data_IF_437220207639
#
_entry.id   IF_437220207639
#
_cell.length_a   1.000
_cell.length_b   1.000
_cell.length_c   1.000
_cell.angle_alpha   90.00
_cell.angle_beta   90.00
_cell.angle_gamma   90.00
#
_symmetry.space_group_name_H-M   'P 1'
#
loop_
_entity.id
_entity.type
_entity.pdbx_description
1 polymer ?
#
# COMPACT_ATOMS: atom_id res chain seq x y z
N UNK A 1 -11.35 5.02 29.22
CA UNK A 1 -10.49 5.13 28.44
C UNK A 1 -10.59 3.71 27.24
N UNK A 2 -10.16 3.81 25.87
CA UNK A 2 -9.80 2.97 25.03
C UNK A 2 -8.48 1.88 25.37
N UNK A 3 -8.68 0.75 25.72
CA UNK A 3 -7.09 0.28 25.75
C UNK A 3 -6.59 0.04 24.44
N UNK A 4 -5.24 0.59 24.52
CA UNK A 4 -4.46 0.56 23.35
C UNK A 4 -4.30 -1.20 22.77
N UNK A 5 -5.33 -1.43 21.90
CA UNK A 5 -5.51 -3.09 20.85
C UNK A 5 -3.98 -2.81 20.36
N UNK A 6 -3.18 -3.44 20.80
CA UNK A 6 -1.97 -3.79 19.83
C UNK A 6 -2.52 -4.99 18.79
N UNK A 7 -1.84 -3.99 17.93
CA UNK A 7 -2.18 -4.38 16.82
C UNK A 7 -0.81 -4.69 15.52
N UNK A 8 -0.83 -5.79 16.23
CA UNK A 8 0.31 -6.63 15.54
C UNK A 8 0.36 -6.77 13.79
N UNK A 9 0.75 -6.23 12.91
CA UNK A 9 1.31 -6.39 11.73
C UNK A 9 2.29 -7.48 11.30
N UNK A 10 1.93 -9.13 10.67
CA UNK A 10 3.12 -10.01 10.83
C UNK A 10 3.69 -10.12 9.81
N UNK A 11 4.70 -9.81 9.15
CA UNK A 11 5.89 -9.73 8.06
C UNK A 11 6.85 -10.48 8.56
N UNK A 12 7.00 -11.63 7.42
CA UNK A 12 8.29 -12.37 7.48
C UNK A 12 9.26 -12.24 6.91
N UNK A 13 10.41 -12.45 7.47
CA UNK A 13 11.48 -12.31 6.93
C UNK A 13 12.66 -14.13 6.77
N UNK A 14 13.29 -14.09 5.79
CA UNK A 14 14.13 -14.51 5.07
C UNK A 14 15.44 -14.76 5.39
N UNK A 15 15.98 -15.61 6.47
CA UNK A 15 17.26 -15.48 6.77
C UNK A 15 18.49 -16.41 6.44
N UNK A 16 19.15 -15.60 5.51
CA UNK A 16 20.30 -16.28 5.07
C UNK A 16 21.68 -15.97 4.99
N UNK A 17 22.75 -16.64 5.08
CA UNK A 17 23.81 -16.76 5.36
C UNK A 17 24.39 -14.96 4.77
N UNK A 18 24.81 -14.27 5.72
CA UNK A 18 24.82 -12.52 4.91
C UNK A 18 23.66 -11.79 4.46
N UNK A 19 22.60 -12.60 4.17
CA UNK A 19 21.21 -11.68 3.97
C UNK A 19 20.13 -11.93 4.45
N UNK A 20 19.00 -10.85 4.58
CA UNK A 20 18.22 -10.77 5.06
C UNK A 20 16.81 -10.24 4.17
N UNK A 21 15.87 -10.82 3.51
CA UNK A 21 14.82 -11.02 2.57
C UNK A 21 13.48 -10.63 3.24
N UNK A 22 12.77 -10.05 2.45
CA UNK A 22 11.34 -9.49 2.91
C UNK A 22 11.01 -11.61 2.60
N UNK A 23 9.80 -12.31 2.99
CA UNK A 23 9.34 -13.48 2.69
C UNK A 23 8.42 -12.49 2.15
N UNK A 24 7.67 -13.61 0.80
CA UNK A 24 6.58 -12.88 0.37
C UNK A 24 5.11 -12.75 0.92
N UNK A 25 4.26 -12.20 0.56
CA UNK A 25 3.55 -11.58 1.26
C UNK A 25 2.45 -12.63 1.77
N UNK A 26 1.69 -13.31 2.51
CA UNK A 26 0.71 -13.95 2.73
C UNK A 26 -0.33 -13.42 3.91
N UNK A 27 -1.44 -14.50 4.33
CA UNK A 27 -2.25 -13.71 4.92
C UNK A 27 -2.66 -12.86 3.88
N UNK A 28 -3.42 -12.97 3.02
CA UNK A 28 -4.33 -12.10 2.64
C UNK A 28 -5.83 -12.46 2.79
N UNK A 29 -6.17 -11.65 3.45
CA UNK A 29 -7.76 -11.69 3.55
C UNK A 29 -8.85 -10.46 3.08
N UNK A 30 -9.40 -10.77 2.81
CA UNK A 30 -10.16 -9.19 2.69
C UNK A 30 -11.71 -9.32 3.43
N UNK A 31 -11.92 -8.71 4.30
CA UNK A 31 -13.48 -8.43 4.68
C UNK A 31 -14.28 -8.05 3.95
N UNK A 32 -14.86 -8.73 3.67
CA UNK A 32 -15.92 -9.27 2.48
C UNK A 32 -17.28 -9.00 3.63
N UNK A 33 -17.81 -7.91 4.46
CA UNK A 33 -18.97 -7.64 5.25
C UNK A 33 -19.32 -6.49 5.55
N UNK A 34 -20.40 -5.81 5.43
CA UNK A 34 -20.81 -4.28 5.95
C UNK A 34 -20.94 -4.75 7.74
N UNK A 35 -20.67 -5.28 8.16
CA UNK A 35 -21.00 -5.26 9.82
C UNK A 35 -19.90 -4.41 10.88
N UNK A 36 -18.63 -4.14 9.94
CA UNK A 36 -17.63 -3.64 10.72
C UNK A 36 -17.11 -2.55 10.63
N UNK A 37 -16.98 -1.64 11.22
CA UNK A 37 -15.78 -0.83 10.83
C UNK A 37 -14.44 -0.92 10.44
N UNK A 38 -14.27 -0.61 9.40
CA UNK A 38 -12.78 -1.15 9.13
C UNK A 38 -11.61 -0.12 8.93
N UNK A 39 -10.54 -0.26 10.12
CA UNK A 39 -9.25 0.15 10.14
C UNK A 39 -8.23 -0.70 9.27
N UNK A 40 -7.31 0.25 9.19
CA UNK A 40 -5.95 -0.25 8.48
C UNK A 40 -5.54 -0.57 10.05
N UNK A 41 -4.28 -1.52 9.81
CA UNK A 41 -3.75 -1.99 11.00
C UNK A 41 -2.47 -0.97 11.34
N UNK A 42 -1.81 -0.72 9.99
CA UNK A 42 -1.35 0.47 9.72
C UNK A 42 -1.75 1.68 9.29
N UNK A 43 -1.07 2.96 9.59
CA UNK A 43 -1.76 4.41 9.09
C UNK A 43 -1.25 4.44 7.75
N UNK A 44 -2.08 5.12 6.64
CA UNK A 44 -0.90 6.08 5.71
C UNK A 44 -0.93 7.17 5.97
N UNK A 45 -0.02 8.12 6.33
CA UNK A 45 0.32 9.24 7.00
C UNK A 45 -0.66 8.93 8.17
N UNK A 46 -1.89 10.04 8.34
CA UNK A 46 -2.78 10.32 9.91
C UNK A 46 -3.50 9.39 9.25
N UNK A 47 -4.07 8.69 8.15
CA UNK A 47 -5.42 8.31 7.60
C UNK A 47 -5.44 6.44 8.11
N UNK A 48 -6.07 5.60 8.67
CA UNK A 48 -6.43 4.53 9.32
C UNK A 48 -7.46 3.94 8.64
N UNK A 49 -8.44 4.90 7.65
CA UNK A 49 -9.73 4.23 7.02
C UNK A 49 -9.43 4.26 5.85
N UNK A 50 -9.56 3.48 4.83
CA UNK A 50 -9.08 3.23 3.05
C UNK A 50 -9.87 3.87 2.23
N UNK A 51 -10.62 4.11 2.70
CA UNK A 51 -11.56 4.97 1.86
C UNK A 51 -10.69 6.95 2.33
N UNK A 52 -10.39 6.83 3.16
CA UNK A 52 -9.34 8.38 3.37
C UNK A 52 -8.30 8.48 2.97
N UNK A 53 -7.81 7.75 2.22
CA UNK A 53 -6.73 7.55 1.92
C UNK A 53 -6.17 7.74 0.02
N UNK A 54 -6.01 8.70 0.01
CA UNK A 54 -5.45 9.56 -1.22
C UNK A 54 -4.36 10.27 -1.24
N UNK A 55 -3.65 10.16 -2.91
CA UNK A 55 -2.64 10.90 -3.03
C UNK A 55 -1.24 11.73 -1.82
N UNK A 56 -2.45 12.53 -1.27
CA UNK A 56 -1.75 13.18 -0.60
C UNK A 56 -0.84 12.02 0.69
N UNK A 57 -1.86 11.35 1.27
CA UNK A 57 -2.03 10.76 2.66
C UNK A 57 -0.33 10.01 2.07
N UNK A 58 -0.66 9.08 0.91
CA UNK A 58 0.31 8.66 0.78
C UNK A 58 1.64 9.36 0.35
N UNK A 59 1.81 10.50 -0.18
CA UNK A 59 2.96 11.46 -0.18
C UNK A 59 3.24 11.72 1.25
N UNK A 60 2.42 12.36 2.29
CA UNK A 60 2.95 12.55 3.31
C UNK A 60 3.31 11.04 4.58
N UNK A 61 3.19 9.78 4.02
CA UNK A 61 3.97 8.94 4.39
C UNK A 61 5.13 8.36 3.70
N UNK A 62 5.33 8.34 2.32
CA UNK A 62 6.34 7.80 2.00
C UNK A 62 7.49 9.37 2.15
N UNK A 63 7.40 10.44 2.76
CA UNK A 63 7.76 11.03 2.42
C UNK A 63 8.67 11.20 4.76
N UNK A 64 7.74 10.53 5.16
CA UNK A 64 8.26 9.97 6.60
C UNK A 64 9.39 9.02 6.22
N UNK A 65 9.45 8.53 5.71
CA UNK A 65 9.51 7.03 5.75
C UNK A 65 11.01 6.94 4.91
N UNK A 66 11.03 8.20 4.75
CA UNK A 66 12.60 8.42 3.21
C UNK A 66 12.46 7.89 2.17
N UNK A 67 11.12 7.80 1.42
CA UNK A 67 11.16 6.90 0.42
C UNK A 67 10.78 7.74 -0.74
N UNK A 68 11.01 7.17 -1.98
CA UNK A 68 10.80 8.26 -3.24
C UNK A 68 8.81 7.95 -3.55
N UNK A 69 8.68 9.46 -3.49
CA UNK A 69 7.04 9.68 -3.37
C UNK A 69 6.73 9.15 -5.04
N UNK A 70 7.25 9.32 -6.23
CA UNK A 70 6.92 9.38 -7.54
C UNK A 70 6.78 7.79 -7.56
N UNK A 71 8.17 7.32 -6.88
CA UNK A 71 8.08 5.75 -7.13
C UNK A 71 6.98 4.97 -6.68
N UNK A 72 6.88 5.75 -5.52
CA UNK A 72 5.41 4.70 -4.69
C UNK A 72 4.09 5.30 -5.22
N UNK A 73 3.71 6.41 -5.76
CA UNK A 73 2.83 6.55 -6.17
C UNK A 73 2.41 5.21 -7.76
N UNK A 74 3.67 6.08 -8.25
CA UNK A 74 3.46 4.80 -9.53
C UNK A 74 3.17 3.75 -9.29
N UNK A 75 3.98 2.91 -8.16
CA UNK A 75 3.68 1.20 -8.23
C UNK A 75 1.98 1.29 -7.23
N UNK A 76 1.27 2.24 -6.47
CA UNK A 76 0.30 2.25 -6.25
C UNK A 76 -0.70 2.29 -7.68
N UNK A 77 -0.59 3.10 -8.52
CA UNK A 77 -1.37 3.43 -10.18
C UNK A 77 -1.23 2.12 -10.65
N UNK A 78 0.17 1.71 -10.76
CA UNK A 78 0.26 0.58 -12.13
C UNK A 78 -0.84 -0.85 -10.68
N UNK A 79 -0.78 -0.70 -9.31
CA UNK A 79 -1.74 -1.99 -9.40
C UNK A 79 -3.36 -1.39 -9.23
N UNK A 80 -3.23 -0.56 -9.01
CA UNK A 80 -4.57 0.16 -9.12
C UNK A 80 -5.55 -0.33 -10.32
N UNK A 81 -4.03 -0.04 -11.87
CA UNK A 81 -4.98 0.11 -12.79
C UNK A 81 -4.97 -0.89 -13.39
N UNK A 82 -4.34 -2.23 -12.68
CA UNK A 82 -4.45 -3.70 -12.91
C UNK A 82 -5.37 -4.38 -12.46
N UNK A 83 -6.29 -3.82 -11.49
CA UNK A 83 -7.36 -4.31 -10.95
C UNK A 83 -8.51 -4.76 -11.91
N UNK A 84 -8.60 -4.09 -12.88
CA UNK A 84 -9.92 -4.35 -13.78
C UNK A 84 -9.36 -5.75 -14.02
N UNK A 85 -8.36 -6.05 -14.93
CA UNK A 85 -7.63 -7.10 -15.86
C UNK A 85 -7.87 -8.15 -14.97
N UNK A 86 -7.03 -7.98 -13.41
CA UNK A 86 -7.31 -9.01 -12.37
C UNK A 86 -8.22 -9.79 -11.95
N UNK A 87 -9.61 -8.50 -11.74
CA UNK A 87 -10.63 -9.23 -11.25
C UNK A 87 -11.78 -9.11 -12.37
N UNK A 88 -12.09 -9.42 -13.65
CA UNK A 88 -13.18 -9.41 -14.56
C UNK A 88 -14.46 -9.16 -14.47
N UNK A 89 -14.75 -10.28 -13.02
CA UNK A 89 -15.97 -10.36 -12.51
C UNK A 89 -16.31 -8.89 -11.19
N UNK A 90 -15.51 -7.93 -11.32
CA UNK A 90 -15.85 -7.25 -10.32
C UNK A 90 -16.21 -6.00 -10.32
N UNK A 91 -17.19 -5.42 -11.66
CA UNK A 91 -17.82 -4.38 -12.08
C UNK A 91 -18.44 -3.22 -10.80
N UNK A 92 -18.43 -4.41 -9.31
CA UNK A 92 -18.94 -3.72 -8.35
C UNK A 92 -17.80 -2.76 -7.40
N UNK A 93 -16.42 -2.79 -7.96
CA UNK A 93 -15.42 -2.12 -7.52
C UNK A 93 -15.05 -0.40 -8.03
N UNK A 94 -15.50 -0.86 -9.57
CA UNK A 94 -15.46 0.37 -10.25
C UNK A 94 -16.00 1.61 -10.23
N UNK A 95 -17.04 1.48 -8.86
CA UNK A 95 -17.82 2.40 -8.84
C UNK A 95 -17.44 3.78 -7.29
N UNK A 96 -16.60 2.76 -7.07
CA UNK A 96 -16.04 3.72 -5.71
C UNK A 96 -14.72 4.15 -5.80
N UNK A 97 -14.04 4.18 -7.11
CA UNK A 97 -12.77 4.75 -7.15
C UNK A 97 -12.60 5.99 -8.20
N UNK A 98 -14.16 6.33 -8.90
CA UNK A 98 -14.36 7.41 -9.91
C UNK A 98 -13.82 8.77 -9.16
N UNK A 99 -14.02 8.49 -8.31
CA UNK A 99 -13.38 9.93 -7.14
C UNK A 99 -12.07 10.25 -7.36
N UNK A 100 -11.49 8.92 -7.16
CA UNK A 100 -10.07 8.71 -6.23
C UNK A 100 -8.92 8.48 -7.90
N UNK A 101 -9.52 8.16 -9.20
CA UNK A 101 -8.60 8.20 -10.18
C UNK A 101 -7.70 9.46 -10.29
N UNK A 102 -6.32 8.99 -10.17
CA UNK A 102 -5.52 10.10 -10.09
C UNK A 102 -4.99 10.36 -12.15
N UNK A 103 -5.10 11.57 -12.39
CA UNK A 103 -4.59 11.97 -14.08
C UNK A 103 -3.04 11.69 -13.19
N UNK A 104 -2.52 10.06 -13.41
CA UNK A 104 -0.82 10.41 -13.79
C UNK A 104 -0.39 10.32 -14.72
N UNK A 105 -0.23 11.22 -15.61
CA UNK A 105 0.59 11.03 -17.37
C UNK A 105 1.46 9.90 -17.06
N UNK A 106 2.03 8.74 -16.83
CA UNK A 106 2.82 7.79 -17.25
C UNK A 106 3.46 8.30 -18.70
N UNK A 107 5.21 9.28 -17.93
CA UNK A 107 6.12 9.26 -19.06
C UNK A 107 6.92 8.54 -18.30
N UNK A 108 7.14 7.15 -19.77
CA UNK A 108 7.86 6.80 -19.62
C UNK A 108 9.20 6.18 -17.99
N UNK A 109 9.16 4.40 -19.11
CA UNK A 109 10.16 3.18 -18.36
C UNK A 109 11.54 4.05 -17.56
N UNK A 110 11.81 3.75 -15.89
CA UNK A 110 12.98 4.22 -15.84
C UNK A 110 13.54 2.68 -15.46
N UNK A 111 14.45 2.32 -15.81
CA UNK A 111 15.90 1.53 -15.88
C UNK A 111 15.42 1.33 -14.51
N UNK A 112 15.89 -0.26 -13.93
CA UNK A 112 16.35 -0.56 -12.69
C UNK A 112 17.74 -0.37 -12.20
N UNK A 113 18.10 0.29 -11.19
CA UNK A 113 19.29 0.74 -9.98
C UNK A 113 19.04 -0.08 -8.81
N UNK A 114 19.84 -0.67 -8.37
CA UNK A 114 20.22 -1.03 -7.00
C UNK A 114 20.13 -0.21 -6.07
N UNK A 115 19.36 -0.29 -5.18
CA UNK A 115 19.53 0.42 -4.10
C UNK A 115 19.99 -0.32 -3.00
N UNK A 116 21.30 0.27 -2.35
CA UNK A 116 21.93 -0.18 -1.61
C UNK A 116 21.28 0.31 -0.17
N UNK A 117 21.14 -0.53 0.86
CA UNK A 117 20.90 -0.04 2.44
C UNK A 117 21.05 0.98 2.97
N UNK A 118 20.23 1.50 3.56
CA UNK A 118 20.52 2.11 5.03
C UNK A 118 19.59 2.70 5.68
N UNK A 119 19.58 2.36 6.95
CA UNK A 119 18.86 3.46 7.84
C UNK A 119 16.98 3.35 8.65
N UNK A 120 17.04 2.09 9.53
CA UNK A 120 16.05 2.36 10.56
C UNK A 120 15.69 3.64 10.81
N UNK A 121 14.17 4.04 11.32
CA UNK A 121 13.52 4.85 12.03
C UNK A 121 12.39 4.56 12.52
#
# INVERSE_FOLDING_TARGET
>A
MPSPTCTSAIWGFILEEGHVGLAPAYDFSSSVGPRYDKTLILRVGEQRHAHKIGPAQWRAHVRCCGLDSERVLGAVSEVTDSLPDAFPQAPVLAKANDESRLPIRSTGVVSRSPVTSHAVC
#
